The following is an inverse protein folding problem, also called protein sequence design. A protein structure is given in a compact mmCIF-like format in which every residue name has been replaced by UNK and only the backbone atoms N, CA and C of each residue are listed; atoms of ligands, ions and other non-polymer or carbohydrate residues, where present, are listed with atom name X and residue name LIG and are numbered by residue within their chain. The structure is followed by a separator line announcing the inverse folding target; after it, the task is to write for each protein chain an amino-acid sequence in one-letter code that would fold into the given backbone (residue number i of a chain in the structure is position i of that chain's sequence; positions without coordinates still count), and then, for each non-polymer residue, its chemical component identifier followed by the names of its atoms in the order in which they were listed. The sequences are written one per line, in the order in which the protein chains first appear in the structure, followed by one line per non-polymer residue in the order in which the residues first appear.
data_IF_014023177760
#
_entry.id   IF_014023177760
#
_cell.length_a   1.000
_cell.length_b   1.000
_cell.length_c   1.000
_cell.angle_alpha   90.00
_cell.angle_beta   90.00
_cell.angle_gamma   90.00
#
_symmetry.space_group_name_H-M   'P 1'
#
loop_
_entity.id
_entity.type
_entity.pdbx_description
1 polymer ?
#
# COMPACT_ATOMS: atom_id res chain seq x y z
N UNK A 1 -3.19 1.79 17.74
CA UNK A 1 -3.19 2.76 17.14
C UNK A 1 -2.70 1.77 15.52
N UNK A 2 -1.74 1.60 15.64
CA UNK A 2 -0.78 1.15 14.11
C UNK A 2 -1.82 0.18 13.35
N UNK A 3 -2.91 -0.95 14.42
CA UNK A 3 -3.68 -1.72 13.71
C UNK A 3 -4.91 -1.23 12.83
N UNK A 4 -5.14 -0.28 13.99
CA UNK A 4 -6.41 0.81 13.49
C UNK A 4 -6.20 1.17 11.84
N UNK A 5 -4.77 2.28 11.71
CA UNK A 5 -4.44 2.50 10.51
C UNK A 5 -4.23 1.84 9.43
N UNK A 6 -3.66 0.14 9.86
CA UNK A 6 -3.36 -0.67 8.91
C UNK A 6 -4.65 -1.30 8.20
N UNK A 7 -5.75 -1.55 9.24
CA UNK A 7 -6.94 -1.48 8.83
C UNK A 7 -7.90 -0.82 7.94
N UNK A 8 -7.63 0.27 8.08
CA UNK A 8 -8.31 1.57 7.33
C UNK A 8 -7.79 1.54 5.82
N UNK A 9 -6.10 1.45 6.12
CA UNK A 9 -5.70 1.71 4.37
C UNK A 9 -5.89 0.30 3.72
N UNK A 10 -5.99 -1.04 4.79
CA UNK A 10 -6.41 -2.10 3.85
C UNK A 10 -8.03 -1.87 2.98
N UNK A 11 -9.00 -1.27 3.61
CA UNK A 11 -9.75 -1.01 3.21
C UNK A 11 -10.02 -0.09 2.14
N UNK A 12 -9.33 1.28 2.39
CA UNK A 12 -9.45 1.84 1.08
C UNK A 12 -8.93 1.13 -0.24
N UNK A 13 -7.87 0.15 -0.17
CA UNK A 13 -7.30 -0.53 -1.11
C UNK A 13 -8.56 -1.91 -1.79
N UNK A 14 -8.90 -1.96 -0.76
CA UNK A 14 -10.35 -3.43 -1.28
C UNK A 14 -11.08 -1.98 -2.16
N UNK A 15 -11.41 -1.05 -1.42
CA UNK A 15 -12.40 -0.53 -2.37
C UNK A 15 -11.80 -0.17 -3.97
N UNK A 16 -10.75 0.66 -3.91
CA UNK A 16 -10.19 0.72 -4.87
C UNK A 16 -9.82 -0.31 -5.70
N UNK A 17 -9.40 -1.62 -5.42
CA UNK A 17 -9.49 -2.54 -6.18
C UNK A 17 -11.12 -3.30 -7.13
N UNK A 18 -12.14 -2.83 -6.21
CA UNK A 18 -13.45 -3.03 -6.38
C UNK A 18 -14.16 -1.92 -7.39
N UNK A 19 -12.92 -0.90 -7.77
CA UNK A 19 -13.93 0.25 -8.48
C UNK A 19 -13.16 0.16 -9.67
N UNK A 20 -11.35 -0.23 -9.71
CA UNK A 20 -10.94 -0.60 -10.94
C UNK A 20 -10.25 -1.30 -12.04
N UNK A 21 -11.14 -1.63 -13.01
CA UNK A 21 -10.87 -2.98 -13.49
C UNK A 21 -9.66 -3.05 -14.97
N UNK A 22 -8.98 -2.01 -15.00
CA UNK A 22 -8.00 -1.57 -16.03
C UNK A 22 -6.64 -2.05 -16.14
N UNK A 23 -6.31 -3.18 -14.98
CA UNK A 23 -5.53 -4.50 -15.04
C UNK A 23 -4.34 -3.88 -15.32
N UNK A 24 -3.93 -2.75 -13.86
CA UNK A 24 -2.25 -2.23 -13.89
C UNK A 24 -1.52 -2.71 -12.59
N UNK A 25 -0.51 -2.32 -12.33
CA UNK A 25 0.50 -2.70 -11.14
C UNK A 25 -0.34 -2.42 -9.79
N UNK A 26 -1.32 -1.47 -9.74
CA UNK A 26 -2.11 -1.18 -8.50
C UNK A 26 -3.11 -2.02 -8.55
N UNK A 27 -3.97 -2.43 -9.44
CA UNK A 27 -5.15 -3.42 -9.45
C UNK A 27 -4.24 -4.34 -9.10
N UNK A 28 -3.22 -5.10 -9.90
CA UNK A 28 -2.53 -6.46 -9.72
C UNK A 28 -2.68 -6.38 -7.59
N UNK A 29 -1.55 -5.40 -7.22
CA UNK A 29 -1.52 -5.12 -5.43
C UNK A 29 -2.76 -4.94 -5.14
N UNK A 30 -3.98 -4.39 -5.72
CA UNK A 30 -5.01 -4.40 -4.59
C UNK A 30 -5.96 -5.96 -4.65
N UNK A 31 -5.76 -6.57 -5.77
CA UNK A 31 -6.53 -7.56 -6.29
C UNK A 31 -5.51 -9.18 -5.16
N UNK A 32 -4.18 -8.77 -4.48
CA UNK A 32 -3.69 -9.72 -3.82
C UNK A 32 -3.88 -9.63 -2.46
N UNK A 33 -4.71 -7.80 -2.13
CA UNK A 33 -5.22 -7.97 -1.05
C UNK A 33 -6.31 -8.15 -0.50
N UNK A 34 -7.57 -8.21 -1.72
CA UNK A 34 -8.62 -8.71 -1.95
C UNK A 34 -8.66 -9.70 -1.47
N UNK A 35 -8.39 -10.83 -2.21
CA UNK A 35 -7.30 -12.37 -2.09
C UNK A 35 -7.21 -13.10 -0.94
N UNK A 36 -6.00 -11.91 -0.30
CA UNK A 36 -5.65 -12.71 1.28
C UNK A 36 -7.27 -12.01 2.45
N UNK A 37 -7.54 -10.96 2.15
CA UNK A 37 -9.12 -11.04 2.72
C UNK A 37 -9.79 -11.77 2.72
N UNK A 38 -10.18 -12.37 1.36
CA UNK A 38 -11.61 -12.70 1.16
C UNK A 38 -11.52 -13.88 1.16
N UNK A 39 -10.07 -15.01 1.54
CA UNK A 39 -9.84 -16.29 2.50
C UNK A 39 -9.83 -16.08 3.36
N UNK A 40 -9.16 -14.82 4.36
CA UNK A 40 -10.02 -14.93 5.94
C UNK A 40 -10.76 -14.36 6.54
N UNK A 41 -11.66 -13.66 5.56
CA UNK A 41 -13.19 -13.18 5.94
C UNK A 41 -14.12 -14.06 5.51
N UNK A 42 -13.44 -15.54 4.96
CA UNK A 42 -14.80 -16.30 4.27
C UNK A 42 -16.06 -16.54 5.55
N UNK A 43 -17.12 -16.29 5.39
CA UNK A 43 -18.23 -16.42 6.12
C UNK A 43 -18.46 -15.30 7.67
N UNK A 44 -17.29 -14.33 7.28
CA UNK A 44 -17.22 -13.64 8.44
C UNK A 44 -18.14 -12.02 7.78
N UNK A 45 -17.47 -11.73 6.85
CA UNK A 45 -18.17 -10.17 5.67
C UNK A 45 -18.01 -10.84 3.83
N UNK A 46 -18.91 -10.19 3.76
CA UNK A 46 -19.11 -10.39 1.95
C UNK A 46 -18.49 -9.06 1.39
N UNK A 47 -17.37 -9.19 1.06
CA UNK A 47 -16.85 -8.44 0.59
C UNK A 47 -17.31 -7.78 -0.63
N UNK A 48 -18.08 -8.35 -1.45
CA UNK A 48 -19.23 -7.40 -2.38
C UNK A 48 -20.08 -6.16 -2.54
N UNK A 49 -20.49 -6.95 -0.62
CA UNK A 49 -20.80 -5.46 0.14
C UNK A 49 -20.21 -4.56 0.74
N UNK A 50 -18.47 -4.68 0.66
CA UNK A 50 -17.93 -3.64 1.01
C UNK A 50 -17.95 -2.45 0.73
N UNK A 51 -18.29 -2.12 -0.22
CA UNK A 51 -18.31 -0.51 -0.67
C UNK A 51 -20.01 0.10 -0.30
N UNK A 52 -20.65 -1.11 0.52
CA UNK A 52 -21.98 -0.54 0.94
C UNK A 52 -21.70 0.09 2.75
N UNK A 53 -21.17 -0.84 3.55
CA UNK A 53 -20.42 -1.35 4.06
C UNK A 53 -18.87 -0.81 4.85
N UNK A 54 -18.27 0.23 4.62
CA UNK A 54 -16.97 0.42 5.08
C UNK A 54 -16.51 0.27 6.21
N UNK A 55 -17.25 0.86 7.44
CA UNK A 55 -16.87 0.72 8.71
C UNK A 55 -16.79 -0.84 8.99
N UNK A 56 -18.13 -1.32 8.63
CA UNK A 56 -17.97 -3.11 8.91
C UNK A 56 -16.72 -3.72 7.88
N UNK A 57 -16.44 -3.49 7.27
CA UNK A 57 -14.85 -3.96 6.38
C UNK A 57 -13.87 -3.62 7.27
N UNK A 58 -14.06 -2.66 7.62
CA UNK A 58 -12.39 -1.77 8.40
C UNK A 58 -12.21 -2.64 10.20
N UNK A 59 -13.48 -2.78 10.72
CA UNK A 59 -13.67 -3.48 11.44
C UNK A 59 -13.49 -5.41 11.56
N UNK A 60 -13.85 -5.61 10.53
CA UNK A 60 -13.51 -7.10 10.67
C UNK A 60 -12.38 -7.23 10.06
N UNK A 61 -11.14 -6.52 9.48
CA UNK A 61 -10.07 -6.38 8.73
C UNK A 61 -9.30 -6.14 10.32
N UNK A 62 -9.87 -5.33 10.98
CA UNK A 62 -9.13 -5.12 12.28
C UNK A 62 -9.07 -6.15 13.46
N UNK A 63 -10.08 -7.10 13.55
CA UNK A 63 -9.97 -8.02 14.56
C UNK A 63 -9.30 -9.20 14.05
N UNK A 64 -9.38 -9.41 12.52
CA UNK A 64 -8.85 -10.56 11.74
C UNK A 64 -6.98 -9.75 12.40
N UNK A 65 -6.52 -8.79 12.14
CA UNK A 65 -4.59 -8.36 12.12
C UNK A 65 -4.45 -8.62 13.53
N UNK A 66 -5.67 -8.57 14.59
CA UNK A 66 -5.51 -8.72 16.04
C UNK A 66 -5.24 -10.00 16.16
N UNK A 67 -6.13 -10.98 16.01
CA UNK A 67 -6.29 -12.33 16.25
C UNK A 67 -5.23 -13.07 15.06
N UNK A 68 -4.46 -12.83 14.21
CA UNK A 68 -3.37 -13.49 13.69
C UNK A 68 -2.15 -12.49 13.13
N UNK A 69 -0.98 -12.34 13.82
CA UNK A 69 0.19 -11.97 13.91
C UNK A 69 0.49 -12.15 12.04
N UNK A 70 0.73 -13.23 11.26
CA UNK A 70 0.92 -13.92 10.08
C UNK A 70 0.35 -13.28 9.29
N UNK A 71 -0.85 -13.20 9.42
CA UNK A 71 -1.82 -12.22 8.46
C UNK A 71 -1.79 -10.96 8.53
N UNK A 72 -1.70 -10.43 9.52
CA UNK A 72 -1.44 -8.87 10.02
C UNK A 72 0.26 -8.38 8.95
N UNK A 73 1.19 -9.12 9.10
CA UNK A 73 2.17 -8.54 8.73
C UNK A 73 2.68 -8.80 6.92
N UNK A 74 1.84 -9.48 6.99
CA UNK A 74 1.39 -10.00 5.15
C UNK A 74 0.52 -9.10 4.76
N UNK A 75 -0.32 -9.04 5.21
CA UNK A 75 -1.46 -7.43 4.62
C UNK A 75 -0.37 -5.80 4.85
N UNK A 76 -0.05 -6.00 5.87
CA UNK A 76 1.45 -4.65 6.37
C UNK A 76 2.53 -4.61 4.94
N UNK A 77 2.81 -5.92 4.54
CA UNK A 77 3.64 -5.84 3.26
C UNK A 77 3.31 -5.21 2.03
N UNK A 78 1.53 -5.89 1.85
CA UNK A 78 0.57 -5.82 0.69
C UNK A 78 0.37 -4.19 0.67
N UNK A 79 -0.08 -3.47 1.60
CA UNK A 79 -0.42 -2.32 1.89
C UNK A 79 1.16 -1.35 1.82
N UNK A 80 2.02 -1.79 2.30
CA UNK A 80 3.53 -0.83 1.65
C UNK A 80 3.98 -1.08 -0.08
N UNK A 81 3.63 -1.99 -0.48
CA UNK A 81 3.46 -2.32 -1.88
C UNK A 81 2.78 -1.75 -2.50
N UNK A 82 1.69 -1.37 -2.62
CA UNK A 82 0.12 -0.82 -3.13
C UNK A 82 0.94 0.62 -2.83
N UNK A 83 1.18 1.37 -1.54
CA UNK A 83 1.62 2.84 -1.06
C UNK A 83 2.60 3.02 -2.08
N UNK A 84 3.60 2.68 -2.46
CA UNK A 84 4.74 2.57 -3.09
C UNK A 84 4.60 2.73 -4.40
N UNK A 85 3.82 1.75 -5.00
CA UNK A 85 3.61 1.77 -6.80
C UNK A 85 2.64 2.71 -7.37
N UNK A 86 1.31 3.37 -6.18
CA UNK A 86 0.81 5.04 -5.74
C UNK A 86 1.78 5.79 -6.07
N UNK A 87 2.65 5.66 -5.22
CA UNK A 87 3.65 6.93 -5.37
C UNK A 87 4.66 6.76 -6.81
N UNK A 88 4.89 5.91 -7.01
CA UNK A 88 5.62 5.55 -8.24
C UNK A 88 4.62 5.82 -9.65
N UNK A 89 3.25 6.15 -9.23
CA UNK A 89 2.70 5.82 -10.44
C UNK A 89 2.20 7.66 -10.66
N UNK A 90 2.24 8.12 -9.02
CA UNK A 90 1.94 9.59 -9.12
C UNK A 90 3.04 10.55 -9.50
N UNK A 91 4.38 10.10 -9.16
CA UNK A 91 5.60 10.24 -9.42
C UNK A 91 6.05 10.53 -11.37
N UNK A 92 5.62 9.48 -11.39
CA UNK A 92 5.86 9.18 -13.18
C UNK A 92 4.61 10.18 -13.70
N UNK A 93 3.82 10.97 -13.19
CA UNK A 93 2.79 11.97 -13.65
C UNK A 93 3.06 13.06 -13.74
N UNK A 94 3.36 13.44 -12.19
CA UNK A 94 3.88 15.21 -11.51
C UNK A 94 5.16 15.09 -10.84
N UNK A 95 5.69 15.60 -10.77
CA UNK A 95 6.86 16.55 -9.67
C UNK A 95 5.92 17.12 -8.80
N UNK A 96 4.89 16.90 -8.44
CA UNK A 96 3.80 17.53 -7.41
C UNK A 96 3.44 16.82 -5.55
N UNK A 97 3.66 17.34 -5.00
CA UNK A 97 3.68 17.63 -3.78
C UNK A 97 3.15 15.80 -3.14
N UNK A 98 4.32 16.15 -2.41
CA UNK A 98 4.12 15.74 -0.91
C UNK A 98 3.30 15.53 -0.24
N UNK A 99 2.91 13.76 -0.84
CA UNK A 99 2.01 12.70 0.27
C UNK A 99 3.07 11.82 0.73
N UNK A 100 4.25 11.73 1.35
CA UNK A 100 4.83 11.13 1.79
C UNK A 100 4.89 10.29 3.01
N UNK A 101 3.60 9.60 3.24
CA UNK A 101 3.62 9.06 4.31
C UNK A 101 4.28 7.91 4.65
N UNK A 102 5.43 8.34 5.60
CA UNK A 102 6.24 7.33 5.97
C UNK A 102 5.73 6.47 6.88
N UNK A 103 5.87 5.03 6.28
CA UNK A 103 5.85 3.98 7.11
C UNK A 103 6.66 3.50 7.28
N UNK A 104 8.34 4.00 7.03
CA UNK A 104 9.58 3.28 7.70
C UNK A 104 9.34 3.18 9.12
N UNK A 105 8.97 3.89 9.51
CA UNK A 105 9.10 3.76 10.99
C UNK A 105 8.22 2.86 11.94
N UNK A 106 7.83 1.45 10.98
CA UNK A 106 6.81 0.88 11.39
C UNK A 106 8.18 -1.19 11.63
N UNK A 107 9.06 -0.50 11.02
CA UNK A 107 9.94 -1.45 10.88
C UNK A 107 11.20 -1.26 11.79
N UNK A 108 11.24 -0.33 12.37
CA UNK A 108 12.09 -0.43 13.56
C UNK A 108 12.59 -1.42 14.59
N UNK A 109 12.27 -2.38 14.32
CA UNK A 109 12.95 -3.97 14.63
C UNK A 109 13.16 -4.47 13.57
N UNK A 110 14.06 -4.21 12.88
CA UNK A 110 14.84 -5.09 12.29
C UNK A 110 15.51 -4.34 11.57
N UNK A 111 16.98 -4.31 11.73
CA UNK A 111 18.13 -3.82 10.87
C UNK A 111 18.13 -4.39 9.14
N UNK A 112 17.68 -3.67 8.24
CA UNK A 112 18.60 -3.49 7.16
C UNK A 112 18.50 -2.36 6.09
N UNK A 113 20.66 -2.13 5.75
CA UNK A 113 20.66 -0.90 5.24
C UNK A 113 19.85 -1.50 3.66
N UNK A 114 19.22 -0.39 3.26
CA UNK A 114 18.36 -0.10 2.24
C UNK A 114 19.30 0.83 1.51
N UNK A 115 20.45 0.54 0.38
CA UNK A 115 21.39 1.42 -0.07
C UNK A 115 20.36 2.35 -0.78
N UNK A 116 19.96 3.68 -1.17
CA UNK A 116 19.53 4.68 -1.52
C UNK A 116 20.39 4.73 -2.81
N UNK A 117 20.71 3.94 -3.79
CA UNK A 117 21.09 3.95 -5.05
C UNK A 117 20.66 5.16 -5.81
N UNK A 118 20.73 6.27 -5.95
CA UNK A 118 20.39 7.67 -6.01
C UNK A 118 21.29 7.89 -7.66
N UNK A 119 20.84 7.11 -8.45
CA UNK A 119 21.35 7.52 -9.60
C UNK A 119 20.37 8.29 -10.45
N UNK A 120 21.23 9.63 -10.32
CA UNK A 120 20.26 10.65 -11.29
C UNK A 120 21.09 11.39 -12.23
N UNK A 121 21.24 11.54 -13.20
CA UNK A 121 22.60 12.41 -13.63
C UNK A 121 21.98 14.05 -13.65
N UNK A 122 23.16 14.28 -13.82
CA UNK A 122 23.02 16.33 -13.80
C UNK A 122 24.10 16.87 -15.13
N UNK A 123 24.59 16.91 -15.96
CA UNK A 123 24.62 17.72 -16.90
C UNK A 123 26.29 18.12 -16.67
N UNK A 124 26.86 17.61 -17.49
CA UNK A 124 28.27 18.45 -17.74
C UNK A 124 27.74 19.56 -19.40
N UNK A 125 27.80 21.31 -18.40
CA UNK A 125 27.57 21.88 -19.69
C UNK A 125 29.45 22.58 -20.15
N UNK A 126 29.44 22.83 -21.56
CA UNK A 126 30.61 22.94 -21.97
C UNK A 126 30.59 24.78 -21.70
N UNK A 127 31.61 25.03 -21.23
CA UNK A 127 32.24 26.78 -21.60
C UNK A 127 33.40 26.69 -21.63
N UNK A 128 34.04 26.73 -22.97
CA UNK A 128 35.27 27.20 -23.44
C UNK A 128 35.14 28.44 -22.90
N UNK A 129 36.38 29.33 -22.74
CA UNK A 129 37.37 30.36 -23.23
C UNK A 129 38.48 30.20 -22.55
N UNK A 130 39.13 30.32 -23.69
CA UNK A 130 40.16 31.17 -24.26
C UNK A 130 41.45 31.46 -23.34
#
# INVERSE_FOLDING_TARGET
MLDTLLASKASEIVLYGLDKVTGGSLEAIAGEVIKSLKSKLQGIFNLDRARENQELLKAAILNLITEDKSFRNNLEQQVLRFQKEENNTINVTQNAQDRSFNFNNLTAETNTNIAADTNIGQQHNYFRNE
#
